data_IF_720170829999
#
_entry.id   IF_720170829999
#
_cell.length_a   1.000
_cell.length_b   1.000
_cell.length_c   1.000
_cell.angle_alpha   90.00
_cell.angle_beta   90.00
_cell.angle_gamma   90.00
#
_symmetry.space_group_name_H-M   'P 1'
#
loop_
_entity.id
_entity.type
_entity.pdbx_description
1 polymer ?
#
# COMPACT_ATOMS: atom_id res chain seq x y z
N UNK A 1 5.17 -10.33 4.57
CA UNK A 1 3.75 -9.73 3.63
C UNK A 1 4.42 -8.44 3.03
N UNK A 2 4.27 -8.19 2.43
CA UNK A 2 4.73 -6.44 1.30
C UNK A 2 3.43 -5.71 2.46
N UNK A 3 2.26 -6.12 3.06
CA UNK A 3 1.33 -5.01 3.73
C UNK A 3 1.55 -5.34 5.32
N UNK A 4 2.45 -6.00 5.26
CA UNK A 4 2.93 -5.80 7.07
C UNK A 4 3.93 -4.88 7.19
N UNK A 5 5.05 -5.06 6.62
CA UNK A 5 5.94 -4.12 6.03
C UNK A 5 5.38 -2.57 5.86
N UNK A 6 4.52 -2.45 5.06
CA UNK A 6 4.17 -1.07 5.01
C UNK A 6 3.72 -0.68 6.12
N UNK A 7 2.88 -1.04 6.88
CA UNK A 7 2.03 -0.67 7.92
C UNK A 7 2.84 -0.34 9.48
N UNK A 8 4.49 -0.89 9.47
CA UNK A 8 5.18 -0.99 10.25
C UNK A 8 6.10 0.10 9.99
N UNK A 9 6.15 0.16 8.56
CA UNK A 9 7.41 1.28 8.20
C UNK A 9 6.37 2.44 7.80
N UNK A 10 5.50 2.67 7.20
CA UNK A 10 5.00 3.63 6.42
C UNK A 10 4.11 4.60 7.45
N UNK A 11 3.62 5.95 7.75
CA UNK A 11 2.59 6.40 8.65
C UNK A 11 1.35 6.99 7.90
N UNK A 12 0.04 6.75 8.14
CA UNK A 12 -0.73 6.73 7.06
C UNK A 12 -0.95 8.22 6.73
N UNK A 13 0.15 9.49 6.92
CA UNK A 13 0.37 10.60 6.31
C UNK A 13 1.38 10.49 4.77
N UNK A 14 2.26 9.55 4.69
CA UNK A 14 3.01 9.07 4.27
C UNK A 14 2.71 8.38 2.89
N UNK A 15 3.25 9.07 1.59
CA UNK A 15 3.02 8.28 0.49
C UNK A 15 3.96 7.34 0.29
N UNK A 16 3.50 6.43 -0.27
CA UNK A 16 4.05 4.77 -0.42
C UNK A 16 4.00 5.23 -1.55
N UNK A 17 5.25 5.12 -2.48
CA UNK A 17 6.07 5.17 -3.44
C UNK A 17 6.34 3.46 -4.09
N UNK A 18 5.88 2.53 -4.92
CA UNK A 18 5.72 1.80 -5.61
C UNK A 18 7.26 1.35 -5.89
N UNK A 19 8.16 2.41 -5.97
CA UNK A 19 9.37 2.25 -6.16
C UNK A 19 10.43 1.77 -4.80
N UNK A 20 10.09 2.74 -3.44
CA UNK A 20 10.23 2.51 -2.49
C UNK A 20 10.29 1.04 -1.76
N UNK A 21 9.23 0.02 -2.85
CA UNK A 21 8.66 -1.00 -1.89
C UNK A 21 9.03 -2.24 -1.98
N UNK A 22 10.20 -2.74 -1.36
CA UNK A 22 11.16 -3.89 -1.11
C UNK A 22 10.34 -5.24 -1.55
N UNK A 23 10.25 -5.47 -2.90
CA UNK A 23 9.91 -6.34 -3.52
C UNK A 23 10.38 -7.09 -4.56
N UNK A 24 10.52 -8.58 -4.42
CA UNK A 24 11.52 -9.80 -5.21
C UNK A 24 11.06 -9.31 -6.81
N UNK A 25 10.22 -8.95 -7.40
CA UNK A 25 9.96 -8.38 -8.18
C UNK A 25 8.67 -7.20 -8.68
N UNK A 26 9.07 -5.66 -9.60
CA UNK A 26 7.61 -5.21 -9.94
C UNK A 26 6.63 -5.34 -9.82
N UNK A 27 6.19 -6.97 -10.73
CA UNK A 27 4.79 -7.21 -11.13
C UNK A 27 4.68 -7.76 -9.58
N UNK A 28 4.81 -8.48 -8.68
CA UNK A 28 4.84 -9.12 -7.53
C UNK A 28 3.87 -7.90 -6.79
N UNK A 29 4.84 -6.85 -6.63
CA UNK A 29 4.70 -5.28 -5.76
C UNK A 29 3.05 -5.06 -6.59
N UNK A 30 3.32 -4.88 -8.04
CA UNK A 30 1.85 -4.09 -8.39
C UNK A 30 0.60 -5.49 -7.99
N UNK A 31 0.85 -6.93 -8.34
CA UNK A 31 -0.41 -7.96 -8.08
C UNK A 31 -0.84 -7.36 -6.45
N UNK A 32 0.06 -7.46 -5.49
CA UNK A 32 -0.29 -7.12 -3.85
C UNK A 32 -0.74 -5.95 -3.90
N UNK A 33 0.01 -4.47 -4.08
CA UNK A 33 -0.86 -3.38 -4.43
C UNK A 33 -2.19 -3.32 -4.98
N UNK A 34 -2.70 -4.04 -6.07
CA UNK A 34 -3.75 -4.09 -6.61
C UNK A 34 -4.16 -4.75 -5.15
N UNK A 35 -4.42 -6.02 -5.00
CA UNK A 35 -5.27 -6.71 -3.62
C UNK A 35 -5.45 -5.95 -2.96
N UNK A 36 -4.31 -5.07 -2.12
CA UNK A 36 -4.31 -4.10 -1.12
C UNK A 36 -5.46 -2.96 -1.19
N UNK A 37 -5.46 -2.11 -2.70
CA UNK A 37 -6.53 -1.60 -3.06
C UNK A 37 -7.85 -1.88 -2.86
N UNK A 38 -8.23 -3.20 -3.52
CA UNK A 38 -9.22 -4.10 -3.60
C UNK A 38 -10.06 -4.46 -2.21
N UNK A 39 -9.11 -4.44 -1.30
CA UNK A 39 -9.39 -5.16 -0.04
C UNK A 39 -9.89 -3.37 0.73
N UNK A 40 -9.45 -2.13 0.07
CA UNK A 40 -9.66 -0.81 0.93
C UNK A 40 -8.99 -0.52 1.49
N UNK A 41 -7.48 -1.34 1.76
CA UNK A 41 -6.58 -1.09 3.06
C UNK A 41 -5.50 -0.17 2.21
N UNK A 42 -5.40 0.07 1.05
CA UNK A 42 -4.31 1.15 0.78
C UNK A 42 -5.75 1.93 -0.29
N UNK A 43 -5.55 3.58 -0.44
CA UNK A 43 -5.82 4.09 -1.71
C UNK A 43 -4.96 4.51 -2.39
N UNK A 44 -4.81 4.79 -4.19
CA UNK A 44 -4.51 5.06 -5.14
C UNK A 44 -4.82 6.12 -5.52
N UNK A 45 -3.71 6.99 -5.16
CA UNK A 45 -3.65 8.39 -5.19
C UNK A 45 -3.10 8.79 -6.80
N UNK A 46 -2.11 8.56 -7.45
CA UNK A 46 -1.48 8.60 -8.41
C UNK A 46 -0.79 7.31 -9.04
N UNK A 47 -0.08 7.37 -10.48
CA UNK A 47 0.42 6.66 -10.86
C UNK A 47 1.83 6.11 -9.95
N UNK A 48 1.79 4.92 -9.31
CA UNK A 48 2.82 4.75 -7.97
C UNK A 48 3.10 5.13 -6.91
N UNK A 49 2.16 5.91 -6.62
CA UNK A 49 1.66 6.30 -5.14
C UNK A 49 0.16 6.25 -4.77
N UNK A 50 0.39 5.61 -3.47
CA UNK A 50 -0.28 4.92 -2.71
C UNK A 50 -0.59 5.70 -1.17
N UNK A 51 -1.27 5.74 -0.70
CA UNK A 51 -1.66 5.97 0.48
C UNK A 51 -2.37 4.74 1.47
N UNK A 52 -2.49 4.69 3.27
CA UNK A 52 -2.83 3.73 3.62
C UNK A 52 -4.70 4.49 4.22
N UNK A 53 -5.10 3.58 3.64
CA UNK A 53 -6.67 3.89 4.02
C UNK A 53 -7.02 4.77 5.25
N UNK A 54 -8.05 5.46 5.31
CA UNK A 54 -8.50 5.29 6.70
C UNK A 54 -9.75 4.26 6.69
N UNK A 55 -9.31 2.74 7.00
CA UNK A 55 -10.56 2.25 7.46
C UNK A 55 -10.38 2.59 9.09
N UNK A 56 -11.34 3.63 9.35
CA UNK A 56 -12.11 3.67 10.38
C UNK A 56 -12.88 2.46 10.75
N UNK A 57 -11.88 1.91 11.62
CA UNK A 57 -12.92 0.65 12.80
C UNK A 57 -14.08 1.14 13.31
N UNK A 58 -14.72 2.10 12.47
CA UNK A 58 -16.33 2.85 13.45
C UNK A 58 -17.34 1.59 12.93
N UNK A 59 -17.05 0.20 13.20
CA UNK A 59 -17.44 -1.01 13.46
C UNK A 59 -18.30 -1.18 14.72
#
# INVERSE_FOLDING_TARGET
>A
MLYDYIITNYKKDEPIFLSELPGKSKESVRQEMKKLTDEGKIERLYNGVYYLSYTTILG
#
